data_IF_286665471046
#
_entry.id   IF_286665471046
#
_cell.length_a   1.000
_cell.length_b   1.000
_cell.length_c   1.000
_cell.angle_alpha   90.00
_cell.angle_beta   90.00
_cell.angle_gamma   90.00
#
_symmetry.space_group_name_H-M   'P 1'
#
loop_
_entity.id
_entity.type
_entity.pdbx_description
1 polymer ?
#
# COMPACT_ATOMS: atom_id res chain seq x y z
N UNK A 1 -7.43 -49.49 -35.38
CA UNK A 1 -8.31 -48.85 -35.60
C UNK A 1 -8.10 -48.11 -34.35
N UNK A 2 -7.26 -47.47 -33.74
CA UNK A 2 -7.23 -45.74 -33.54
C UNK A 2 -8.48 -45.54 -32.83
N UNK A 3 -8.45 -45.31 -31.79
CA UNK A 3 -9.00 -43.70 -30.84
C UNK A 3 -7.83 -43.52 -29.87
N UNK A 4 -7.01 -42.61 -29.73
CA UNK A 4 -6.54 -41.50 -28.97
C UNK A 4 -7.82 -40.67 -28.10
N UNK A 5 -7.73 -40.29 -26.66
CA UNK A 5 -8.43 -39.23 -26.11
C UNK A 5 -7.19 -39.28 -24.61
N UNK A 6 -6.29 -38.92 -24.52
CA UNK A 6 -6.09 -37.51 -24.36
C UNK A 6 -6.98 -36.99 -22.96
N UNK A 7 -6.43 -37.13 -21.56
CA UNK A 7 -6.45 -36.99 -20.10
C UNK A 7 -4.83 -36.03 -20.03
N UNK A 8 -4.58 -35.15 -20.10
CA UNK A 8 -4.64 -33.91 -20.03
C UNK A 8 -4.16 -33.61 -18.33
N UNK A 9 -3.19 -33.29 -18.30
CA UNK A 9 -2.56 -32.99 -16.80
C UNK A 9 -3.83 -31.99 -16.31
N UNK A 10 -3.80 -32.77 -15.07
CA UNK A 10 -3.53 -32.61 -13.93
C UNK A 10 -2.27 -31.92 -13.29
N UNK A 11 -1.72 -31.19 -13.49
CA UNK A 11 -0.65 -30.04 -13.12
C UNK A 11 -1.17 -28.89 -12.99
N UNK A 12 -2.26 -29.08 -11.77
CA UNK A 12 -3.04 -27.54 -11.03
C UNK A 12 -1.06 -27.05 -10.15
N UNK A 13 -0.91 -26.38 -11.37
CA UNK A 13 0.37 -25.14 -11.09
C UNK A 13 -0.66 -24.68 -10.17
N UNK A 14 -1.18 -24.59 -9.13
CA UNK A 14 -0.99 -23.86 -7.79
C UNK A 14 0.74 -23.13 -7.82
N UNK A 15 0.24 -22.18 -8.85
CA UNK A 15 1.32 -20.99 -8.43
C UNK A 15 1.18 -20.34 -7.10
N UNK A 16 2.34 -20.72 -6.10
CA UNK A 16 2.09 -20.47 -5.25
C UNK A 16 2.20 -18.74 -5.23
N UNK A 17 1.01 -18.19 -4.93
CA UNK A 17 1.25 -16.60 -4.63
C UNK A 17 2.38 -16.44 -3.98
N UNK A 18 3.60 -15.85 -4.54
CA UNK A 18 4.95 -15.54 -4.18
C UNK A 18 4.41 -14.65 -2.12
N UNK A 19 4.62 -15.45 -1.75
CA UNK A 19 4.72 -14.93 -0.34
C UNK A 19 5.20 -13.18 -0.51
N UNK A 20 4.74 -12.75 0.20
CA UNK A 20 5.30 -11.07 0.34
C UNK A 20 6.61 -11.35 0.90
N UNK A 21 8.16 -10.39 0.15
CA UNK A 21 9.16 -10.36 0.32
C UNK A 21 9.66 -9.37 0.51
N UNK A 22 10.77 -8.70 1.50
CA UNK A 22 11.11 -7.35 2.16
C UNK A 22 11.16 -6.56 0.50
N UNK A 23 12.34 -7.48 -0.30
CA UNK A 23 12.58 -6.69 -1.36
C UNK A 23 11.40 -6.05 -2.45
N UNK A 24 9.86 -6.66 -2.23
CA UNK A 24 8.98 -6.47 -3.12
C UNK A 24 8.35 -4.76 -2.37
N UNK A 25 8.47 -4.22 -1.57
CA UNK A 25 8.77 -2.90 -1.42
C UNK A 25 9.45 -2.04 -1.77
N UNK A 26 10.83 -2.27 -1.45
CA UNK A 26 11.98 -1.47 -1.76
C UNK A 26 11.48 -0.50 -3.79
N UNK A 27 11.52 0.91 -3.65
CA UNK A 27 11.63 1.42 -4.68
C UNK A 27 10.50 2.75 -4.31
N UNK A 28 10.63 3.54 -5.76
CA UNK A 28 9.55 4.43 -5.62
C UNK A 28 8.60 4.22 -5.59
N UNK A 29 7.72 5.15 -5.28
CA UNK A 29 5.65 4.93 -4.87
C UNK A 29 5.45 6.44 -4.99
N UNK A 30 4.11 6.06 -5.29
CA UNK A 30 3.23 7.36 -5.27
C UNK A 30 1.79 6.62 -5.02
N UNK A 31 1.03 8.32 -4.50
CA UNK A 31 -0.15 7.65 -3.90
C UNK A 31 -1.01 7.06 -5.45
N UNK A 32 -1.95 5.67 -5.24
CA UNK A 32 -2.58 5.50 -6.10
C UNK A 32 -4.02 6.20 -5.53
N UNK A 33 -4.60 7.71 -6.31
CA UNK A 33 -5.11 8.92 -5.72
C UNK A 33 -6.57 7.95 -5.92
N UNK A 34 -7.44 7.13 -6.91
CA UNK A 34 -8.74 6.68 -7.01
C UNK A 34 -8.68 5.66 -6.24
N UNK A 35 -7.76 4.49 -6.04
CA UNK A 35 -7.50 3.21 -5.18
C UNK A 35 -8.45 4.09 -3.70
N UNK A 36 -7.39 5.15 -3.15
CA UNK A 36 -7.03 5.64 -1.82
C UNK A 36 -8.55 6.44 -2.13
N UNK A 37 -8.44 7.38 -2.71
CA UNK A 37 -10.23 7.73 -2.41
C UNK A 37 -11.23 7.09 -2.18
N UNK A 38 -11.00 6.06 -2.86
CA UNK A 38 -12.32 4.94 -2.69
C UNK A 38 -12.39 4.10 -1.20
N UNK A 39 -11.71 3.97 -0.91
CA UNK A 39 -11.40 3.81 0.55
C UNK A 39 -11.52 4.68 1.26
N UNK A 40 -11.15 6.49 1.38
CA UNK A 40 -11.41 7.30 2.23
C UNK A 40 -13.13 7.41 1.84
N UNK A 41 -13.37 7.33 1.45
CA UNK A 41 -15.05 7.55 0.63
C UNK A 41 -16.07 6.35 1.72
N UNK A 42 -15.22 5.37 1.97
CA UNK A 42 -15.63 4.07 2.50
C UNK A 42 -15.68 4.57 4.02
N UNK A 43 -15.09 6.04 4.79
CA UNK A 43 -15.20 6.10 6.13
C UNK A 43 -16.57 6.95 6.67
N UNK A 44 -17.07 6.58 8.30
CA UNK A 44 -18.12 7.28 8.29
C UNK A 44 -18.40 9.29 8.06
N UNK A 45 -17.18 9.65 8.44
CA UNK A 45 -16.80 10.98 8.02
C UNK A 45 -17.14 11.79 6.73
N UNK A 46 -16.68 10.75 5.66
CA UNK A 46 -16.66 11.32 4.49
C UNK A 46 -17.86 10.34 3.87
N UNK A 47 -19.13 9.86 4.63
CA UNK A 47 -20.01 9.48 3.99
C UNK A 47 -21.05 10.47 4.51
N UNK A 48 -20.34 10.88 5.88
CA UNK A 48 -21.53 12.29 6.28
C UNK A 48 -20.82 13.52 5.38
N UNK A 49 -20.33 13.97 4.14
CA UNK A 49 -20.36 14.61 3.50
C UNK A 49 -21.12 15.10 2.66
N UNK A 50 -22.08 16.54 2.57
CA UNK A 50 -22.57 16.97 1.39
C UNK A 50 -21.78 16.47 0.12
N UNK A 51 -22.37 16.00 -1.19
CA UNK A 51 -21.85 16.05 -2.38
C UNK A 51 -20.82 17.07 -2.53
N UNK A 52 -21.04 18.15 -2.42
CA UNK A 52 -20.48 19.42 -2.67
C UNK A 52 -18.48 19.47 -1.88
N UNK A 53 -19.03 19.54 -0.51
CA UNK A 53 -18.25 19.42 0.02
C UNK A 53 -17.20 18.28 -0.17
N UNK A 54 -17.38 17.06 -0.57
CA UNK A 54 -16.89 15.98 -0.72
C UNK A 54 -16.45 16.11 -2.37
N UNK A 55 -16.50 16.81 -3.24
CA UNK A 55 -15.82 17.15 -4.10
C UNK A 55 -14.65 17.77 -3.91
N UNK A 56 -14.72 18.94 -2.99
CA UNK A 56 -13.82 19.78 -2.53
C UNK A 56 -12.30 18.98 -1.63
N UNK A 57 -13.09 18.16 -0.99
CA UNK A 57 -11.77 16.96 -0.45
C UNK A 57 -11.21 16.39 -1.55
N UNK A 58 -12.45 15.65 -2.63
CA UNK A 58 -11.18 14.79 -3.46
C UNK A 58 -10.47 15.82 -4.23
N UNK A 59 -10.63 17.31 -4.52
CA UNK A 59 -9.87 17.92 -5.21
C UNK A 59 -8.52 18.34 -3.97
N UNK A 60 -8.53 18.43 -3.18
CA UNK A 60 -7.85 18.74 -1.95
C UNK A 60 -6.79 17.93 -1.82
N UNK A 61 -7.48 16.59 -1.67
CA UNK A 61 -6.63 15.28 -1.80
C UNK A 61 -5.59 14.93 -2.94
N UNK A 62 -6.02 15.00 -4.16
CA UNK A 62 -5.73 15.14 -5.23
C UNK A 62 -4.78 15.52 -5.22
N UNK A 63 -4.46 17.41 -4.98
CA UNK A 63 -2.83 18.14 -5.18
C UNK A 63 -1.96 17.57 -3.64
N UNK A 64 -2.46 17.33 -2.87
CA UNK A 64 -1.57 16.71 -1.63
C UNK A 64 -1.00 15.46 -2.37
N UNK A 65 -1.67 14.59 -2.83
CA UNK A 65 -1.15 13.29 -3.49
C UNK A 65 -0.57 13.30 -4.45
N UNK A 66 -0.60 14.64 -5.46
CA UNK A 66 0.50 14.51 -6.36
C UNK A 66 1.90 14.97 -6.29
N UNK A 67 1.46 15.63 -4.95
CA UNK A 67 3.67 15.91 -4.36
C UNK A 67 4.08 14.92 -3.45
N UNK A 68 3.68 13.99 -3.34
CA UNK A 68 3.72 13.13 -2.72
C UNK A 68 4.85 11.55 -2.77
N UNK A 69 5.53 11.12 -2.79
CA UNK A 69 6.72 10.52 -3.05
C UNK A 69 6.97 9.60 -2.14
N UNK A 70 7.62 7.66 -1.77
CA UNK A 70 7.70 7.63 -1.03
C UNK A 70 8.61 6.36 -1.49
N UNK A 71 9.93 6.35 -1.04
CA UNK A 71 11.18 5.71 -1.57
C UNK A 71 11.25 4.71 -0.43
N UNK A 72 11.25 3.33 -0.82
CA UNK A 72 11.35 2.26 0.13
C UNK A 72 12.82 2.58 0.20
N UNK A 73 13.87 1.90 0.67
CA UNK A 73 15.18 0.84 0.53
C UNK A 73 14.97 -0.29 1.71
N UNK A 74 15.75 -1.49 1.81
CA UNK A 74 15.51 -2.30 2.63
C UNK A 74 14.94 -2.40 4.10
N UNK A 75 15.64 -0.83 4.77
CA UNK A 75 15.49 -0.73 6.03
C UNK A 75 15.30 0.95 6.53
N UNK A 76 14.86 1.66 5.17
CA UNK A 76 14.43 3.15 5.18
C UNK A 76 13.18 3.40 4.23
N UNK A 77 12.37 4.53 5.19
CA UNK A 77 11.50 5.12 4.47
C UNK A 77 11.63 6.45 3.85
N UNK A 78 12.28 6.77 3.04
CA UNK A 78 11.49 8.21 2.51
C UNK A 78 10.37 8.96 2.20
N UNK A 79 9.48 9.72 2.39
CA UNK A 79 8.58 10.34 2.35
C UNK A 79 8.77 11.90 1.80
N UNK A 80 8.64 12.25 0.31
CA UNK A 80 8.51 13.56 0.20
C UNK A 80 7.05 14.40 0.63
N UNK A 81 7.02 15.21 1.11
CA UNK A 81 5.79 16.09 1.53
C UNK A 81 5.92 17.33 1.12
N UNK A 82 5.60 17.71 -0.09
CA UNK A 82 5.28 19.30 -0.44
C UNK A 82 7.01 19.93 -0.05
N UNK A 83 8.06 18.78 -0.78
CA UNK A 83 9.11 18.93 -1.01
C UNK A 83 9.84 19.22 0.26
N UNK A 84 9.13 18.74 1.61
CA UNK A 84 10.25 18.62 2.73
C UNK A 84 10.61 16.97 2.96
N UNK A 85 11.59 16.47 3.08
CA UNK A 85 12.24 15.33 2.73
C UNK A 85 11.51 15.23 4.58
N UNK A 86 10.70 13.77 4.46
CA UNK A 86 11.31 12.54 6.25
C UNK A 86 11.66 11.55 5.71
N UNK A 87 12.06 11.08 6.57
CA UNK A 87 13.03 9.87 6.62
C UNK A 87 12.56 8.81 7.73
N UNK A 88 11.96 7.87 7.72
CA UNK A 88 12.10 6.73 9.19
C UNK A 88 12.77 5.66 8.81
N UNK A 89 13.61 5.41 9.73
CA UNK A 89 13.81 3.46 9.49
C UNK A 89 12.95 3.16 9.68
N UNK A 90 12.81 1.35 9.49
CA UNK A 90 11.37 1.22 10.04
C UNK A 90 12.53 -1.16 9.85
N UNK A 91 12.00 -1.77 10.17
CA UNK A 91 12.40 -3.10 10.09
C UNK A 91 11.54 -3.82 10.11
N UNK A 92 11.37 -4.86 9.43
CA UNK A 92 10.23 -5.76 9.39
C UNK A 92 9.84 -6.96 10.16
N UNK A 93 9.08 -7.08 11.14
CA UNK A 93 8.13 -7.86 12.20
C UNK A 93 8.00 -9.35 11.65
N UNK A 94 7.34 -9.40 11.00
CA UNK A 94 6.27 -10.60 10.51
C UNK A 94 6.22 -10.12 8.75
N UNK A 95 5.87 -11.58 8.44
CA UNK A 95 5.60 -11.92 7.16
C UNK A 95 4.43 -12.68 6.59
N UNK A 96 2.80 -12.63 6.78
CA UNK A 96 1.61 -13.42 6.55
C UNK A 96 0.80 -13.45 5.53
N UNK A 97 1.62 -14.34 4.43
CA UNK A 97 0.99 -14.28 3.01
C UNK A 97 1.41 -13.07 1.93
N UNK A 98 0.57 -12.54 2.02
CA UNK A 98 0.67 -11.02 1.36
C UNK A 98 0.98 -9.61 1.87
N UNK A 99 1.00 -9.90 3.23
CA UNK A 99 0.83 -9.16 3.72
C UNK A 99 2.09 -8.71 4.93
N UNK A 100 2.60 -7.61 4.89
CA UNK A 100 4.13 -7.51 5.52
C UNK A 100 4.18 -6.38 7.21
N UNK A 101 3.98 -6.98 7.87
CA UNK A 101 4.24 -6.01 9.37
C UNK A 101 5.80 -5.39 9.74
N UNK A 102 5.45 -4.16 9.44
CA UNK A 102 6.89 -2.82 9.78
C UNK A 102 6.90 -2.29 11.25
N UNK A 103 7.60 -2.25 11.76
CA UNK A 103 7.95 -1.00 13.16
C UNK A 103 8.89 -0.10 12.23
N UNK A 104 8.40 1.38 12.14
CA UNK A 104 9.03 2.86 12.03
C UNK A 104 9.57 3.22 13.40
N UNK A 105 10.53 3.69 12.96
CA UNK A 105 10.84 4.98 14.35
C UNK A 105 11.62 6.23 13.13
N UNK A 106 11.04 7.45 13.53
CA UNK A 106 11.38 8.82 13.42
C UNK A 106 11.87 9.27 13.56
N UNK A 107 12.63 9.82 13.09
CA UNK A 107 13.77 10.98 13.43
C UNK A 107 13.82 11.61 15.53
N UNK A 108 12.73 11.58 15.95
CA UNK A 108 12.70 12.01 17.45
C UNK A 108 12.17 10.88 18.11
N UNK A 109 12.43 9.23 17.62
CA UNK A 109 12.26 7.66 18.44
C UNK A 109 10.91 7.75 18.77
N UNK A 110 9.87 8.37 17.95
CA UNK A 110 8.91 7.79 18.46
C UNK A 110 8.39 6.49 17.47
N UNK A 111 7.87 5.43 17.66
CA UNK A 111 7.93 4.20 16.96
C UNK A 111 6.00 3.92 16.38
N UNK A 112 6.00 3.66 15.13
CA UNK A 112 5.01 3.11 14.75
C UNK A 112 4.84 1.65 14.22
N UNK A 113 4.03 1.05 14.43
CA UNK A 113 3.72 0.08 13.53
C UNK A 113 2.68 -0.39 12.46
N UNK A 114 2.83 -0.55 11.01
CA UNK A 114 2.08 -0.53 10.16
C UNK A 114 1.73 -1.77 9.44
N UNK A 115 1.01 -2.56 8.96
CA UNK A 115 0.81 -3.15 7.92
C UNK A 115 0.98 -2.79 6.81
N UNK A 116 1.43 -3.34 5.92
CA UNK A 116 1.92 -2.97 4.61
C UNK A 116 1.48 -4.42 3.87
N UNK A 117 0.12 -4.44 2.96
CA UNK A 117 -0.39 -5.84 2.02
C UNK A 117 -0.17 -5.35 0.77
N UNK A 118 0.71 -6.28 0.13
CA UNK A 118 0.79 -6.08 -1.50
C UNK A 118 -0.38 -6.75 -2.42
N UNK A 119 -0.83 -5.40 -3.32
CA UNK A 119 -1.66 -5.71 -4.02
C UNK A 119 -1.83 -6.27 -5.70
N UNK A 120 -2.38 -6.19 -6.31
CA UNK A 120 -2.29 -6.11 -7.98
C UNK A 120 -1.39 -4.94 -8.36
N UNK A 121 -0.59 -4.58 -9.13
CA UNK A 121 0.15 -3.60 -9.25
C UNK A 121 1.05 -2.48 -7.82
N UNK A 122 0.67 -2.94 -6.42
CA UNK A 122 0.98 -1.73 -5.47
C UNK A 122 0.90 -2.00 -3.96
N UNK A 123 0.54 -1.61 -3.28
CA UNK A 123 0.54 -1.93 -2.27
C UNK A 123 -0.63 -1.25 -0.98
N UNK A 124 -1.17 -1.83 0.04
CA UNK A 124 -1.96 -0.93 0.94
C UNK A 124 -0.96 -0.54 2.15
N UNK A 125 -1.05 0.91 2.62
CA UNK A 125 -0.60 1.29 3.75
C UNK A 125 -1.76 0.77 4.95
N UNK A 126 -1.58 0.62 5.95
CA UNK A 126 -2.38 0.64 7.45
C UNK A 126 -1.39 1.11 8.40
N UNK A 127 -1.65 2.13 9.11
CA UNK A 127 -1.01 2.34 10.63
C UNK A 127 -1.80 1.58 11.46
N UNK A 128 -1.33 1.24 12.27
CA UNK A 128 -1.71 0.27 13.54
C UNK A 128 -2.90 1.30 14.40
N UNK A 129 -2.16 2.20 14.61
CA UNK A 129 -2.41 3.34 15.50
C UNK A 129 -3.83 4.06 14.46
N UNK A 130 -4.05 4.00 13.61
CA UNK A 130 -5.21 4.45 12.96
C UNK A 130 -5.37 3.46 11.58
N UNK A 131 -6.21 2.76 12.13
CA UNK A 131 -6.68 1.53 10.96
C UNK A 131 -7.47 2.06 9.71
N UNK A 132 -8.09 2.88 9.80
CA UNK A 132 -9.12 3.89 8.79
C UNK A 132 -7.86 4.71 7.98
N UNK A 133 -7.08 5.26 8.29
CA UNK A 133 -5.85 5.69 7.71
C UNK A 133 -5.00 5.06 6.22
N UNK A 134 -5.80 4.34 5.86
CA UNK A 134 -5.67 3.75 4.45
C UNK A 134 -4.76 3.88 3.25
N UNK A 135 -4.04 3.87 2.57
CA UNK A 135 -3.03 4.67 2.10
C UNK A 135 -3.07 3.64 0.82
N UNK A 136 -2.84 3.83 -0.56
CA UNK A 136 -2.77 2.89 -1.56
C UNK A 136 -1.81 2.95 -2.44
N UNK A 137 -0.66 2.33 -2.47
CA UNK A 137 0.66 2.88 -3.00
C UNK A 137 0.77 2.28 -4.45
N UNK A 138 1.36 2.86 -5.83
CA UNK A 138 1.74 2.10 -6.75
C UNK A 138 2.58 2.50 -7.22
N UNK A 139 3.64 1.65 -8.00
CA UNK A 139 4.94 2.28 -8.40
C UNK A 139 4.80 3.51 -9.10
N UNK A 140 5.98 4.17 -9.11
CA UNK A 140 5.93 5.87 -9.52
C UNK A 140 6.03 5.34 -11.62
#
# INVERSE_FOLDING_TARGET
MRLAIVALLLVTCSLPLAAAAAKDLVGDWTIDVESTWTKLQGLPEMKALPPETAKIAKAAFVTQAAGMVWTFTENRVTTLVSGMKQEEAYVIIAIDGDTITTESTSAEGAKERSLIRLIDGGMELTPVSNPLAKVVLKRK
#
